data_IF_656954835449
#
_entry.id   IF_656954835449
#
_cell.length_a   1.000
_cell.length_b   1.000
_cell.length_c   1.000
_cell.angle_alpha   90.00
_cell.angle_beta   90.00
_cell.angle_gamma   90.00
#
_symmetry.space_group_name_H-M   'P 1'
#
loop_
_entity.id
_entity.type
_entity.pdbx_description
1 polymer ?
#
# COMPACT_ATOMS: atom_id res chain seq x y z
N UNK A 1 -12.34 -15.17 -8.01
CA UNK A 1 -11.23 -14.32 -7.91
C UNK A 1 -10.96 -13.22 -8.55
N UNK A 2 -10.70 -12.68 -8.06
CA UNK A 2 -10.48 -10.69 -8.61
C UNK A 2 -9.33 -10.43 -8.45
N UNK A 3 -8.38 -10.38 -9.59
CA UNK A 3 -7.28 -9.44 -10.09
C UNK A 3 -7.43 -8.43 -10.73
N UNK A 4 -6.76 -7.06 -10.24
CA UNK A 4 -6.86 -6.25 -11.49
C UNK A 4 -5.36 -5.50 -11.24
N UNK A 5 -4.99 -4.77 -12.66
CA UNK A 5 -3.76 -4.63 -12.66
C UNK A 5 -3.92 -2.95 -12.95
N UNK A 6 -3.25 -2.00 -12.55
CA UNK A 6 -3.33 -1.30 -12.43
C UNK A 6 -2.38 -0.11 -12.54
N UNK A 7 -3.01 0.84 -13.88
CA UNK A 7 -1.45 2.04 -14.60
C UNK A 7 -1.64 3.11 -14.59
N UNK A 8 -2.76 3.83 -14.38
CA UNK A 8 -3.57 5.16 -14.31
C UNK A 8 -4.06 5.26 -12.96
N UNK A 9 -3.96 6.33 -12.11
CA UNK A 9 -4.87 6.66 -11.12
C UNK A 9 -5.94 6.80 -10.88
N UNK A 10 -6.30 7.06 -12.34
CA UNK A 10 -8.29 7.04 -12.26
C UNK A 10 -8.44 5.55 -12.44
N UNK A 11 -8.28 4.80 -12.45
CA UNK A 11 -8.33 3.38 -12.43
C UNK A 11 -8.62 2.74 -11.36
N UNK A 12 -8.12 3.18 -10.05
CA UNK A 12 -8.53 3.12 -8.75
C UNK A 12 -9.69 3.75 -8.01
N UNK A 13 -10.76 4.61 -8.77
CA UNK A 13 -11.45 4.75 -8.71
C UNK A 13 -12.61 4.35 -8.89
N UNK A 14 -12.40 3.48 -9.95
CA UNK A 14 -13.64 2.55 -10.74
C UNK A 14 -13.53 1.23 -9.94
N UNK A 15 -12.47 0.97 -9.23
CA UNK A 15 -12.52 -0.74 -9.32
C UNK A 15 -13.45 -1.30 -8.15
N UNK A 16 -14.01 -2.43 -8.31
CA UNK A 16 -15.08 -2.91 -7.40
C UNK A 16 -14.64 -3.27 -6.10
N UNK A 17 -15.30 -3.23 -4.67
CA UNK A 17 -14.69 -3.66 -3.59
C UNK A 17 -14.52 -4.69 -3.29
N UNK A 18 -15.00 -5.53 -4.01
CA UNK A 18 -14.75 -6.61 -3.71
C UNK A 18 -13.04 -7.88 -4.44
N UNK A 19 -12.70 -6.49 -4.57
CA UNK A 19 -11.14 -6.97 -5.56
C UNK A 19 -10.29 -7.68 -4.34
N UNK A 20 -9.97 -8.57 -4.96
CA UNK A 20 -9.23 -9.50 -4.17
C UNK A 20 -7.79 -9.48 -3.94
N UNK A 21 -7.04 -8.52 -5.50
CA UNK A 21 -5.54 -9.08 -5.38
C UNK A 21 -5.72 -7.58 -6.46
N UNK A 22 -4.60 -6.72 -5.98
CA UNK A 22 -4.63 -5.03 -6.65
C UNK A 22 -3.23 -5.45 -6.95
N UNK A 23 -2.53 -4.79 -7.96
CA UNK A 23 -1.38 -4.81 -8.61
C UNK A 23 -1.10 -3.76 -9.46
N UNK A 24 -0.26 -2.77 -8.77
CA UNK A 24 0.15 -1.19 -9.26
C UNK A 24 1.40 -1.51 -10.24
N UNK A 25 0.97 -1.13 -11.15
CA UNK A 25 2.33 -0.77 -12.28
C UNK A 25 3.14 0.19 -12.67
N UNK A 26 4.37 0.03 -12.53
CA UNK A 26 5.61 0.90 -12.32
C UNK A 26 5.11 2.41 -12.54
N UNK A 27 5.62 3.35 -11.51
CA UNK A 27 5.20 4.49 -12.55
C UNK A 27 4.11 5.41 -12.13
N UNK A 28 3.39 4.74 -11.61
CA UNK A 28 1.51 4.70 -11.75
C UNK A 28 1.74 5.48 -10.84
N UNK A 29 0.75 6.77 -9.99
CA UNK A 29 -0.03 6.96 -9.29
C UNK A 29 0.72 8.13 -8.58
N UNK A 30 1.36 9.26 -9.17
CA UNK A 30 2.18 9.69 -8.95
C UNK A 30 1.74 11.25 -8.64
N UNK A 31 0.38 11.07 -9.36
CA UNK A 31 -0.67 12.68 -9.36
C UNK A 31 -1.22 12.65 -7.93
N UNK A 32 -1.15 11.41 -7.18
CA UNK A 32 -1.67 11.57 -6.10
C UNK A 32 -0.74 12.29 -5.26
N UNK A 33 -1.75 13.54 -4.07
CA UNK A 33 -0.47 14.35 -3.52
C UNK A 33 -1.24 14.15 -1.92
N UNK A 34 -2.20 13.26 -1.75
CA UNK A 34 -2.82 13.19 -0.51
C UNK A 34 -2.76 11.98 0.29
N UNK A 35 -3.56 11.70 1.01
CA UNK A 35 -3.44 10.61 1.48
C UNK A 35 -4.21 9.15 0.53
N UNK A 36 -3.48 7.86 0.95
CA UNK A 36 -4.07 6.81 -0.45
C UNK A 36 -4.53 5.57 0.71
N UNK A 37 -5.21 5.11 0.42
CA UNK A 37 -6.04 4.81 1.62
C UNK A 37 -6.77 2.90 1.01
N UNK A 38 -6.52 2.22 0.99
CA UNK A 38 -7.32 0.90 0.39
C UNK A 38 -8.23 0.12 1.36
N UNK A 39 -9.08 0.78 2.48
CA UNK A 39 -9.51 -0.21 3.58
C UNK A 39 -10.89 -0.02 2.62
N UNK A 40 -11.37 0.68 1.68
CA UNK A 40 -12.42 0.11 0.88
C UNK A 40 -12.81 -1.16 -0.30
N UNK A 41 -11.35 -1.37 0.10
CA UNK A 41 -11.69 -3.13 -0.34
C UNK A 41 -11.66 -4.19 0.46
N UNK A 42 -12.81 -4.30 0.92
CA UNK A 42 -12.89 -4.97 2.00
C UNK A 42 -12.56 -6.58 2.08
N UNK A 43 -11.93 -6.98 1.24
CA UNK A 43 -11.61 -8.12 0.56
C UNK A 43 -10.36 -8.32 -0.16
N UNK A 44 -9.58 -7.14 0.00
CA UNK A 44 -8.34 -7.47 -0.29
C UNK A 44 -7.25 -7.82 0.21
N UNK A 45 -6.59 -9.13 -0.02
CA UNK A 45 -5.67 -9.77 0.09
C UNK A 45 -4.42 -10.03 -0.40
N UNK A 46 -4.49 -9.35 -1.28
CA UNK A 46 -2.48 -8.83 -1.94
C UNK A 46 -2.32 -7.68 -2.53
N UNK A 47 -1.50 -6.88 -2.25
CA UNK A 47 -1.45 -5.71 -2.40
C UNK A 47 -0.03 -5.43 -3.33
N UNK A 48 0.10 -5.42 -4.47
CA UNK A 48 1.49 -5.12 -4.75
C UNK A 48 1.74 -4.08 -5.33
N UNK A 49 2.91 -2.90 -5.15
CA UNK A 49 2.81 -1.91 -5.36
C UNK A 49 4.34 -1.39 -6.30
N UNK A 50 4.20 -1.23 -7.91
CA UNK A 50 5.47 -1.58 -8.20
C UNK A 50 6.39 -0.59 -7.88
N UNK A 51 7.61 -0.23 -8.95
CA UNK A 51 8.61 0.78 -8.57
C UNK A 51 8.39 2.06 -9.55
N UNK A 52 8.58 3.27 -7.99
CA UNK A 52 8.21 4.84 -8.49
C UNK A 52 6.83 5.15 -8.63
N UNK A 53 6.05 4.28 -7.44
CA UNK A 53 4.47 4.59 -7.34
C UNK A 53 4.43 5.54 -6.37
N UNK A 54 3.24 6.69 -6.49
CA UNK A 54 2.90 7.20 -5.43
C UNK A 54 3.82 8.47 -4.79
N UNK A 55 4.80 8.87 -5.59
CA UNK A 55 5.45 9.42 -5.22
C UNK A 55 5.34 10.95 -4.64
N UNK A 56 4.11 11.29 -4.95
CA UNK A 56 3.25 12.68 -4.32
C UNK A 56 2.56 12.47 -3.38
N UNK A 57 2.51 11.29 -2.52
CA UNK A 57 1.21 10.96 -1.78
C UNK A 57 2.44 11.12 -0.16
N UNK A 58 1.56 11.76 0.70
CA UNK A 58 2.21 12.28 1.91
C UNK A 58 1.26 11.43 2.86
N UNK A 59 0.35 10.64 2.79
CA UNK A 59 -0.16 9.51 3.72
C UNK A 59 -0.32 8.08 2.85
N UNK A 60 -0.11 6.65 3.43
CA UNK A 60 -0.67 5.84 3.24
C UNK A 60 -1.36 5.06 4.22
N UNK A 61 -2.09 4.77 3.97
CA UNK A 61 -2.78 4.04 5.25
C UNK A 61 -4.00 3.12 4.75
N UNK A 62 -3.20 1.71 5.61
CA UNK A 62 -4.04 0.63 5.72
C UNK A 62 -4.05 0.02 7.05
N UNK A 63 -5.84 0.04 7.23
CA UNK A 63 -5.82 0.17 8.89
C UNK A 63 -7.57 -0.63 8.70
N UNK A 64 -7.20 -1.86 9.85
CA UNK A 64 -8.35 -2.41 10.29
C UNK A 64 -8.79 -3.28 8.17
N UNK A 65 -7.81 -3.54 7.68
CA UNK A 65 -8.47 -4.51 6.48
C UNK A 65 -7.86 -5.68 7.01
N UNK A 66 -9.33 -6.69 7.52
CA UNK A 66 -9.54 -8.12 7.79
C UNK A 66 -8.97 -9.31 6.99
N UNK A 67 -9.03 -9.00 5.65
CA UNK A 67 -8.52 -9.88 4.44
C UNK A 67 -7.04 -10.20 3.74
N UNK A 68 -6.50 -9.00 4.50
CA UNK A 68 -5.27 -8.12 3.93
C UNK A 68 -3.88 -9.38 4.26
N UNK A 69 -3.10 -10.40 3.34
CA UNK A 69 -2.35 -10.76 3.49
C UNK A 69 -0.83 -10.43 3.32
N UNK A 70 -0.93 -9.85 2.47
CA UNK A 70 0.60 -9.38 2.09
C UNK A 70 0.73 -8.45 1.14
N UNK A 71 1.76 -7.50 1.23
CA UNK A 71 1.43 -6.25 1.13
C UNK A 71 3.47 -6.10 0.96
N UNK A 72 3.75 -5.80 -0.92
CA UNK A 72 4.32 -5.83 -1.35
C UNK A 72 4.45 -4.37 -2.36
N UNK A 73 5.44 -3.40 -1.54
CA UNK A 73 5.54 -1.50 -1.94
C UNK A 73 7.32 -1.80 -2.78
N UNK A 74 7.34 -1.81 -4.09
CA UNK A 74 8.63 -1.57 -4.69
C UNK A 74 9.71 -0.66 -4.21
N UNK A 75 10.12 -0.50 -5.13
CA UNK A 75 11.41 0.84 -4.56
C UNK A 75 11.09 2.14 -5.47
N UNK A 76 11.56 2.95 -4.50
CA UNK A 76 11.25 4.56 -4.94
C UNK A 76 9.73 5.01 -4.71
N UNK A 77 8.88 4.29 -3.74
CA UNK A 77 7.74 4.34 -3.75
C UNK A 77 7.61 5.93 -2.22
N UNK A 78 6.21 6.33 -2.59
CA UNK A 78 5.96 7.42 -0.77
C UNK A 78 7.12 8.29 -0.68
N UNK A 79 8.08 9.01 -1.94
CA UNK A 79 8.60 9.47 -1.35
C UNK A 79 8.78 11.35 -1.47
N UNK A 80 7.10 11.09 -1.31
CA UNK A 80 7.33 12.68 -0.21
C UNK A 80 7.37 13.14 0.75
N UNK A 81 8.04 14.33 0.82
CA UNK A 81 8.27 14.93 2.54
C UNK A 81 7.68 14.76 3.71
N UNK A 82 8.22 14.55 4.89
CA UNK A 82 7.30 14.59 5.86
C UNK A 82 6.07 14.00 5.96
N UNK A 83 5.70 13.01 4.88
CA UNK A 83 4.45 11.53 4.80
C UNK A 83 4.38 11.00 6.40
N UNK A 84 3.33 10.34 6.02
CA UNK A 84 3.18 9.05 7.10
C UNK A 84 3.08 7.98 6.45
N UNK A 85 3.01 6.72 7.11
CA UNK A 85 2.52 5.70 6.74
C UNK A 85 2.13 4.52 7.99
N UNK A 86 0.66 4.39 7.72
CA UNK A 86 0.16 3.51 9.41
C UNK A 86 -0.15 1.99 8.63
N UNK A 87 0.14 1.01 9.60
CA UNK A 87 -0.37 0.11 8.70
C UNK A 87 -0.90 -0.70 10.37
N UNK A 88 -2.34 -0.96 10.37
CA UNK A 88 -2.65 -1.32 11.72
C UNK A 88 -3.71 -1.93 11.91
N UNK A 89 -4.15 -3.09 12.51
CA UNK A 89 -5.65 -3.55 12.85
C UNK A 89 -5.42 -4.92 11.32
N UNK A 90 -4.82 -5.49 11.11
CA UNK A 90 -4.71 -6.28 9.82
C UNK A 90 -4.42 -7.73 10.23
N UNK A 91 -5.13 -8.16 10.93
CA UNK A 91 -4.91 -9.84 11.81
C UNK A 91 -4.38 -10.93 11.00
N UNK A 92 -4.82 -10.34 9.32
CA UNK A 92 -4.34 -11.65 8.63
C UNK A 92 -3.42 -11.88 7.53
N UNK A 93 -2.16 -10.53 7.56
CA UNK A 93 -1.07 -10.16 7.25
C UNK A 93 0.18 -10.90 7.68
N UNK A 94 0.46 -11.49 6.52
CA UNK A 94 1.72 -12.03 7.06
C UNK A 94 3.28 -12.19 6.18
N UNK A 95 2.73 -11.14 5.53
CA UNK A 95 4.14 -10.33 4.36
C UNK A 95 3.68 -9.27 4.51
N UNK A 96 5.10 -8.75 4.28
CA UNK A 96 5.20 -7.32 4.04
C UNK A 96 6.88 -6.90 3.36
N UNK A 97 6.50 -6.33 2.49
CA UNK A 97 7.56 -6.12 1.91
C UNK A 97 7.99 -4.62 1.23
N UNK A 98 9.33 -4.09 1.61
CA UNK A 98 9.33 -2.59 1.21
C UNK A 98 10.42 -2.25 0.59
N UNK A 99 10.51 -1.89 -0.75
CA UNK A 99 11.76 -2.22 -1.73
C UNK A 99 12.90 -0.69 -1.13
N UNK A 100 13.69 -0.42 -1.67
CA UNK A 100 14.63 0.08 -1.38
C UNK A 100 14.14 1.76 -1.46
N UNK A 101 14.85 2.55 -0.69
CA UNK A 101 14.39 4.67 -0.85
C UNK A 101 12.97 4.52 -1.15
N UNK A 102 12.04 3.44 -0.47
CA UNK A 102 10.48 4.11 0.16
C UNK A 102 10.36 4.35 1.07
N UNK A 103 9.27 5.55 1.53
CA UNK A 103 9.67 5.92 2.68
C UNK A 103 10.59 6.70 3.60
N UNK A 104 11.60 6.40 2.70
CA UNK A 104 12.73 7.47 2.91
C UNK A 104 12.93 8.87 3.39
N UNK A 105 11.58 9.64 2.57
CA UNK A 105 11.96 10.63 3.26
C UNK A 105 10.16 10.87 4.38
N UNK A 106 9.91 10.36 4.54
CA UNK A 106 8.64 9.96 5.16
C UNK A 106 8.70 10.40 6.96
N UNK A 107 8.41 11.14 7.78
CA UNK A 107 8.35 11.91 8.72
C UNK A 107 8.08 10.10 10.04
N UNK A 108 7.03 9.50 9.66
CA UNK A 108 6.30 8.44 10.56
C UNK A 108 6.34 7.51 9.90
N UNK A 109 6.10 6.19 10.46
CA UNK A 109 6.11 5.13 10.41
C UNK A 109 5.32 4.05 11.18
N UNK A 110 3.97 3.74 11.30
CA UNK A 110 3.58 3.12 12.81
C UNK A 110 3.22 1.98 11.67
N UNK A 111 3.12 0.84 12.53
CA UNK A 111 3.07 -0.45 12.45
C UNK A 111 2.68 -1.11 13.62
N UNK A 112 1.33 -1.46 13.63
CA UNK A 112 0.91 -1.88 14.74
C UNK A 112 0.41 -3.30 14.43
N UNK A 113 -0.51 -4.33 15.61
CA UNK A 113 -1.42 -5.23 14.98
C UNK A 113 -0.43 -6.29 13.67
N UNK A 114 0.54 -6.53 13.42
CA UNK A 114 0.74 -6.82 12.44
C UNK A 114 1.49 -8.42 13.07
N UNK A 115 1.78 -8.98 14.12
CA UNK A 115 1.85 -9.84 14.58
C UNK A 115 3.45 -10.64 13.92
N UNK A 116 3.27 -11.82 13.42
CA UNK A 116 4.39 -12.23 12.94
C UNK A 116 5.00 -11.60 11.83
N UNK A 117 4.15 -10.93 10.77
CA UNK A 117 4.34 -10.32 9.64
C UNK A 117 5.63 -9.50 9.55
N UNK A 118 5.82 -8.76 10.36
CA UNK A 118 7.10 -8.15 10.58
C UNK A 118 7.68 -8.51 11.22
N UNK A 119 9.27 -8.81 11.16
CA UNK A 119 10.06 -9.69 11.77
C UNK A 119 10.97 -8.48 11.66
N UNK A 120 12.02 -8.02 13.20
CA UNK A 120 13.33 -7.33 13.24
C UNK A 120 14.13 -8.33 12.36
N UNK A 121 15.11 -7.97 11.42
CA UNK A 121 16.10 -8.60 11.19
C UNK A 121 17.05 -8.72 12.05
#
# INVERSE_FOLDING_TARGET
QYGVNVTKMDDLKTLPCKLEKLTIGNGCCNDFTNSVSFDRFTQLGWLEIGDNCFTGATMLLLKDMQALRSVEIGNYCFSAFEGIFELSGCPALTRLSVGASSFEKYQQCVIESVRDAWRSP
#
